data_IF_359128980648
#
_entry.id   IF_359128980648
#
_cell.length_a   1.000
_cell.length_b   1.000
_cell.length_c   1.000
_cell.angle_alpha   90.00
_cell.angle_beta   90.00
_cell.angle_gamma   90.00
#
_symmetry.space_group_name_H-M   'P 1'
#
loop_
_entity.id
_entity.type
_entity.pdbx_description
1 polymer ?
#
# COMPACT_ATOMS: atom_id res chain seq x y z
N UNK A 1 -5.98 15.32 -4.92
CA UNK A 1 -5.82 14.58 -3.46
C UNK A 1 -6.16 16.25 -2.62
N UNK A 2 -5.40 17.31 -2.92
CA UNK A 2 -5.62 18.72 -1.84
C UNK A 2 -6.81 19.05 -1.53
N UNK A 3 -8.20 18.64 -1.93
CA UNK A 3 -9.48 18.83 -1.76
C UNK A 3 -9.87 18.00 -0.62
N UNK A 4 -9.46 17.06 -1.00
CA UNK A 4 -9.48 15.92 0.66
C UNK A 4 -9.21 16.35 1.57
N UNK A 5 -8.06 16.90 1.74
CA UNK A 5 -7.18 16.89 2.91
C UNK A 5 -7.80 18.44 3.58
N UNK A 6 -8.31 19.28 2.79
CA UNK A 6 -8.72 20.35 2.81
C UNK A 6 -10.11 20.70 4.00
N UNK A 7 -10.68 19.15 2.91
CA UNK A 7 -12.73 19.12 3.64
C UNK A 7 -11.60 18.24 5.26
N UNK A 8 -10.87 17.23 5.03
CA UNK A 8 -10.32 16.73 6.62
C UNK A 8 -10.10 17.93 7.23
N UNK A 9 -9.50 18.72 7.42
CA UNK A 9 -8.82 19.72 8.15
C UNK A 9 -9.79 21.07 8.14
N UNK A 10 -10.56 21.40 7.58
CA UNK A 10 -11.81 21.94 8.61
C UNK A 10 -12.22 21.40 9.34
N UNK A 11 -12.62 19.83 10.09
CA UNK A 11 -13.15 19.45 11.35
C UNK A 11 -14.32 19.14 11.31
N UNK A 12 -15.61 20.15 10.66
CA UNK A 12 -16.72 20.03 10.02
C UNK A 12 -17.63 19.77 9.10
N UNK A 13 -16.92 19.47 8.47
CA UNK A 13 -17.22 19.17 6.92
C UNK A 13 -18.23 17.82 6.80
N UNK A 14 -19.41 17.40 6.32
CA UNK A 14 -20.96 16.60 6.65
C UNK A 14 -19.96 15.56 5.81
N UNK A 15 -20.54 14.48 5.74
CA UNK A 15 -20.11 12.75 4.74
C UNK A 15 -20.92 13.18 3.63
N UNK A 16 -21.99 13.86 3.46
CA UNK A 16 -22.70 14.11 1.73
C UNK A 16 -21.30 14.92 1.46
N UNK A 17 -20.65 15.91 1.80
CA UNK A 17 -19.67 16.40 0.83
C UNK A 17 -18.34 15.80 0.61
N UNK A 18 -18.04 15.11 1.46
CA UNK A 18 -17.15 13.33 1.17
C UNK A 18 -17.17 12.63 0.41
N UNK A 19 -19.08 12.61 0.34
CA UNK A 19 -19.56 11.70 -1.13
C UNK A 19 -19.24 12.14 -1.90
N UNK A 20 -19.31 13.17 -2.52
CA UNK A 20 -19.23 14.29 -3.88
C UNK A 20 -17.87 15.06 -4.08
N UNK A 21 -16.71 14.42 -3.24
CA UNK A 21 -15.24 14.78 -3.62
C UNK A 21 -14.98 13.88 -4.63
N UNK A 22 -13.90 14.35 -5.75
CA UNK A 22 -13.19 13.51 -6.55
C UNK A 22 -12.46 12.68 -6.12
N UNK A 23 -12.71 11.15 -6.77
CA UNK A 23 -11.75 10.13 -5.93
C UNK A 23 -10.52 10.65 -7.11
N UNK A 24 -9.24 10.85 -6.53
CA UNK A 24 -8.19 10.68 -7.79
C UNK A 24 -7.90 9.38 -8.18
N UNK A 25 -6.98 9.55 -9.63
CA UNK A 25 -6.66 8.11 -10.24
C UNK A 25 -5.62 7.50 -9.91
N UNK A 26 -4.62 8.43 -9.06
CA UNK A 26 -3.27 7.83 -8.33
C UNK A 26 -3.42 8.27 -7.00
N UNK A 27 -2.18 7.62 -6.04
CA UNK A 27 -1.90 7.77 -4.88
C UNK A 27 -0.57 8.27 -4.43
N UNK A 28 -0.14 8.84 -3.54
CA UNK A 28 1.52 8.41 -2.92
C UNK A 28 1.39 7.30 -2.06
N UNK A 29 1.97 6.31 -2.40
CA UNK A 29 2.00 5.02 -1.44
C UNK A 29 3.64 4.73 -1.10
N UNK A 30 4.20 4.46 0.01
CA UNK A 30 5.20 3.84 0.60
C UNK A 30 4.98 2.00 -0.39
N UNK A 31 5.99 1.44 -1.18
CA UNK A 31 5.64 0.25 -1.67
C UNK A 31 7.03 -0.38 -1.78
N UNK A 32 7.24 -1.64 -2.16
CA UNK A 32 8.68 -2.47 -2.62
C UNK A 32 7.90 -3.25 -4.32
N UNK A 33 9.11 -3.45 -4.39
CA UNK A 33 8.90 -3.71 -5.86
C UNK A 33 9.31 -5.39 -6.11
N UNK A 34 8.45 -6.10 -6.82
CA UNK A 34 8.38 -7.40 -7.24
C UNK A 34 10.15 -7.87 -8.06
N UNK A 35 10.22 -7.55 -8.92
CA UNK A 35 11.92 -7.17 -9.79
C UNK A 35 12.96 -7.53 -8.74
N UNK A 36 12.63 -6.31 -7.19
CA UNK A 36 13.80 -6.72 -6.53
C UNK A 36 14.03 -7.26 -5.52
N UNK A 37 12.78 -8.28 -5.58
CA UNK A 37 12.82 -9.52 -4.50
C UNK A 37 13.67 -10.37 -4.54
N UNK A 38 14.24 -10.64 -4.52
CA UNK A 38 16.12 -11.35 -4.52
C UNK A 38 17.74 -10.22 -4.40
N UNK A 39 17.09 -8.73 -4.21
CA UNK A 39 18.26 -7.56 -4.11
C UNK A 39 19.03 -7.73 -3.15
N UNK A 40 18.31 -8.81 -1.73
CA UNK A 40 19.16 -9.11 -0.84
C UNK A 40 19.77 -10.54 -1.14
N UNK A 41 19.98 -11.24 -1.70
CA UNK A 41 20.55 -12.36 -1.56
C UNK A 41 21.73 -12.39 -1.34
N UNK A 42 22.05 -13.32 -0.63
CA UNK A 42 23.73 -13.79 -0.01
C UNK A 42 24.25 -12.36 1.48
N UNK A 43 22.79 -11.65 1.60
CA UNK A 43 23.10 -10.37 2.57
C UNK A 43 22.34 -10.83 3.34
N UNK A 44 23.14 -10.81 4.96
CA UNK A 44 23.32 -11.14 6.30
C UNK A 44 21.74 -10.33 6.77
N UNK A 45 20.77 -11.08 7.19
CA UNK A 45 19.30 -10.41 7.57
C UNK A 45 19.57 -8.95 8.49
N UNK A 46 20.92 -8.82 9.10
CA UNK A 46 21.31 -7.32 9.92
C UNK A 46 21.57 -6.20 8.91
N UNK A 47 22.12 -6.63 8.10
CA UNK A 47 22.64 -5.52 6.78
C UNK A 47 21.69 -5.42 5.84
N UNK A 48 20.42 -6.02 5.86
CA UNK A 48 19.42 -5.79 4.71
C UNK A 48 18.82 -4.12 5.21
N UNK A 49 18.97 -3.41 4.08
CA UNK A 49 18.74 -2.01 4.63
C UNK A 49 17.22 -1.93 4.00
N UNK A 50 16.05 -1.78 4.82
CA UNK A 50 14.80 -1.36 4.27
C UNK A 50 14.68 -0.18 3.41
N UNK A 51 15.95 0.89 3.49
CA UNK A 51 15.47 2.47 2.90
C UNK A 51 16.08 1.68 1.39
N UNK A 52 16.63 0.89 1.04
CA UNK A 52 17.59 0.61 -0.27
C UNK A 52 15.89 -0.31 -1.60
N UNK A 53 15.15 -0.65 -0.27
CA UNK A 53 13.85 -1.59 -0.80
C UNK A 53 12.58 -0.88 -0.82
N UNK A 54 12.40 0.29 -0.04
CA UNK A 54 10.93 1.13 -0.07
C UNK A 54 10.84 2.04 -1.16
N UNK A 55 10.18 2.60 -1.86
CA UNK A 55 9.94 3.50 -2.57
C UNK A 55 9.08 4.28 -2.36
N UNK A 56 8.84 5.74 -2.64
CA UNK A 56 8.02 6.32 -1.96
C UNK A 56 7.61 6.88 -3.72
N UNK A 57 5.86 6.99 -4.15
CA UNK A 57 6.05 6.63 -5.49
C UNK A 57 4.25 7.13 -5.60
N UNK A 58 3.83 7.57 -6.86
CA UNK A 58 2.46 7.64 -6.93
C UNK A 58 1.81 6.04 -7.68
N UNK A 59 1.03 5.67 -7.27
CA UNK A 59 -0.08 4.52 -7.70
C UNK A 59 -1.27 4.28 -8.31
N UNK A 60 -1.70 4.05 -9.08
CA UNK A 60 -2.73 4.02 -9.16
C UNK A 60 -4.22 3.10 -8.53
N UNK A 61 -5.21 4.05 -8.20
CA UNK A 61 -6.35 4.00 -7.73
C UNK A 61 -7.39 2.81 -7.80
N UNK A 62 -6.96 1.72 -6.40
CA UNK A 62 -7.87 0.20 -7.33
C UNK A 62 -8.74 0.70 -7.27
N UNK A 63 -9.96 0.03 -7.76
CA UNK A 63 -11.25 0.04 -8.36
C UNK A 63 -12.10 -0.46 -6.75
N UNK A 64 -13.06 -0.24 -6.07
CA UNK A 64 -13.61 -0.46 -5.07
C UNK A 64 -14.74 -1.81 -5.49
N UNK A 65 -14.24 -2.80 -4.23
CA UNK A 65 -15.49 -3.87 -4.25
C UNK A 65 -15.98 -3.91 -2.85
N UNK A 66 -17.40 -4.58 -3.15
CA UNK A 66 -18.36 -4.94 -2.30
C UNK A 66 -17.62 -4.84 -1.06
N UNK A 67 -18.27 -4.03 0.19
CA UNK A 67 -17.55 -4.70 1.32
C UNK A 67 -16.28 -3.67 2.10
N UNK A 68 -15.93 -3.16 0.76
CA UNK A 68 -14.59 -2.23 0.82
C UNK A 68 -14.65 -0.80 1.66
N UNK A 69 -14.19 0.16 1.62
CA UNK A 69 -13.86 1.40 2.04
C UNK A 69 -12.45 2.17 1.32
N UNK A 70 -12.96 3.26 0.59
CA UNK A 70 -11.65 3.98 0.15
C UNK A 70 -11.49 4.67 1.75
N UNK A 71 -10.14 4.64 2.21
CA UNK A 71 -9.56 5.87 3.43
C UNK A 71 -8.99 6.47 3.12
N UNK A 72 -8.95 8.09 3.42
CA UNK A 72 -7.69 8.82 3.13
C UNK A 72 -6.98 8.62 4.45
N UNK A 73 -5.86 7.90 4.07
CA UNK A 73 -5.02 7.78 5.34
C UNK A 73 -4.31 9.14 5.96
N UNK A 74 -4.65 9.57 7.24
CA UNK A 74 -3.74 10.74 7.71
C UNK A 74 -2.42 9.90 8.72
N UNK A 75 -2.30 9.04 9.11
CA UNK A 75 -1.62 8.85 10.07
C UNK A 75 -1.15 6.80 9.59
N UNK A 76 -0.08 6.53 9.62
CA UNK A 76 -0.16 5.01 9.79
C UNK A 76 1.22 4.61 10.92
N UNK A 77 1.74 3.59 10.88
CA UNK A 77 2.89 2.71 12.27
C UNK A 77 3.55 2.33 11.02
N UNK A 78 5.10 1.62 11.74
CA UNK A 78 5.69 0.89 11.28
C UNK A 78 5.61 -0.24 12.22
N UNK A 79 5.29 -1.77 11.46
CA UNK A 79 5.15 -2.60 12.70
C UNK A 79 6.44 -3.52 11.76
N UNK A 80 6.95 -4.96 12.75
CA UNK A 80 7.48 -5.43 12.15
C UNK A 80 7.55 -5.89 11.17
N UNK A 81 6.21 -6.50 10.40
CA UNK A 81 5.42 -7.35 9.37
C UNK A 81 6.38 -6.22 7.82
N UNK A 82 5.94 -4.74 7.95
CA UNK A 82 6.40 -3.92 7.15
C UNK A 82 8.21 -4.01 7.03
N UNK A 83 8.63 -4.17 7.99
CA UNK A 83 10.60 -4.39 7.95
C UNK A 83 10.57 -5.86 7.43
N UNK A 84 10.00 -6.24 7.66
CA UNK A 84 10.58 -7.91 7.06
C UNK A 84 9.71 -7.89 5.83
N UNK A 85 8.29 -7.37 5.02
CA UNK A 85 8.52 -7.04 3.80
C UNK A 85 9.50 -6.58 3.03
N UNK A 86 9.94 -5.08 3.65
CA UNK A 86 11.07 -4.49 3.14
C UNK A 86 12.27 -5.21 3.26
N UNK A 87 12.47 -6.48 3.39
CA UNK A 87 13.47 -6.82 3.37
C UNK A 87 13.48 -8.34 2.93
N UNK A 88 12.24 -8.64 2.10
CA UNK A 88 12.38 -9.54 1.61
C UNK A 88 12.14 -11.16 2.63
N UNK A 89 11.62 -11.14 3.98
CA UNK A 89 11.84 -12.60 4.87
C UNK A 89 10.46 -12.66 5.36
N UNK A 90 10.51 -13.90 5.87
CA UNK A 90 11.29 -15.11 5.51
C UNK A 90 11.58 -15.40 4.30
N UNK A 91 10.52 -14.97 3.29
CA UNK A 91 9.86 -14.95 1.68
C UNK A 91 9.19 -13.59 1.45
N UNK A 92 9.52 -13.44 0.32
CA UNK A 92 8.94 -12.64 -0.55
C UNK A 92 6.92 -12.35 -0.42
N UNK A 93 6.89 -10.90 -0.12
CA UNK A 93 5.47 -11.06 -0.15
C UNK A 93 4.43 -11.70 -1.35
N UNK A 94 4.95 -11.23 -2.36
CA UNK A 94 4.48 -11.40 -3.94
C UNK A 94 4.33 -12.88 -3.92
N UNK A 95 4.79 -13.62 -3.60
CA UNK A 95 4.67 -15.19 -3.47
C UNK A 95 3.07 -15.24 -2.77
N UNK A 96 2.83 -14.89 -1.74
CA UNK A 96 1.14 -14.54 -1.71
C UNK A 96 0.37 -13.69 -2.14
N UNK A 97 0.90 -13.05 -2.67
CA UNK A 97 -0.45 -11.73 -3.50
C UNK A 97 -0.44 -12.49 -4.40
N UNK A 98 0.54 -12.97 -5.36
CA UNK A 98 0.05 -14.02 -6.92
C UNK A 98 -1.04 -15.39 -6.63
N UNK A 99 -0.61 -16.20 -5.57
CA UNK A 99 -1.54 -17.10 -4.99
C UNK A 99 -2.75 -16.83 -4.63
N UNK A 100 -3.11 -15.98 -4.16
CA UNK A 100 -4.02 -15.31 -3.85
C UNK A 100 -5.21 -14.39 -4.96
N UNK A 101 -4.18 -13.94 -5.82
CA UNK A 101 -4.76 -13.29 -7.04
C UNK A 101 -5.23 -14.25 -8.07
N UNK A 102 -4.76 -15.32 -7.63
CA UNK A 102 -5.73 -16.53 -8.58
C UNK A 102 -6.92 -16.87 -8.52
N UNK A 103 -7.87 -16.33 -7.04
CA UNK A 103 -8.97 -17.32 -7.00
C UNK A 103 -10.36 -16.70 -7.18
N UNK A 104 -9.86 -14.92 -7.68
CA UNK A 104 -11.05 -14.50 -7.95
C UNK A 104 -10.66 -13.16 -8.96
N UNK A 105 -11.57 -12.95 -9.70
CA UNK A 105 -11.46 -11.01 -10.32
C UNK A 105 -10.96 -10.05 -9.41
N UNK A 106 -12.19 -9.98 -8.04
CA UNK A 106 -11.78 -9.22 -7.00
C UNK A 106 -10.45 -9.85 -6.23
N UNK A 107 -9.82 -10.43 -6.07
CA UNK A 107 -8.72 -10.72 -5.42
C UNK A 107 -7.50 -10.26 -6.16
N UNK A 108 -7.70 -10.35 -7.97
CA UNK A 108 -6.39 -10.32 -8.43
C UNK A 108 -6.12 -9.04 -8.58
N UNK A 109 -6.62 -8.05 -8.29
CA UNK A 109 -6.73 -6.77 -7.69
C UNK A 109 -5.16 -6.26 -7.20
N UNK A 110 -4.98 -7.45 -6.13
CA UNK A 110 -3.73 -6.96 -5.24
C UNK A 110 -2.45 -8.08 -5.86
N UNK A 111 -2.47 -9.14 -6.89
CA UNK A 111 -1.51 -9.25 -7.81
C UNK A 111 -0.64 -8.31 -8.63
N UNK A 112 0.26 -7.38 -8.36
CA UNK A 112 0.67 -6.09 -8.66
C UNK A 112 2.34 -6.27 -9.10
N UNK A 113 2.69 -5.53 -9.94
CA UNK A 113 4.16 -5.45 -9.75
C UNK A 113 4.65 -4.88 -8.54
N UNK A 114 3.68 -4.18 -7.75
CA UNK A 114 4.58 -3.78 -6.79
C UNK A 114 3.48 -3.98 -5.55
N UNK A 115 4.20 -3.44 -4.05
CA UNK A 115 3.31 -3.57 -3.00
C UNK A 115 2.87 -3.02 -1.78
N UNK A 116 2.10 -2.06 -1.76
CA UNK A 116 1.90 -0.89 -0.68
C UNK A 116 1.70 -1.48 0.36
N UNK A 117 2.77 -0.91 1.87
CA UNK A 117 3.23 -1.32 2.79
C UNK A 117 2.23 -0.75 3.48
N UNK A 118 1.98 -1.08 5.17
CA UNK A 118 1.82 -0.50 6.14
C UNK A 118 0.31 -1.59 6.85
N UNK A 119 0.51 -1.32 7.97
CA UNK A 119 -0.85 -2.48 8.27
C UNK A 119 -1.63 -1.61 9.39
N UNK A 120 -1.65 -0.76 10.11
CA UNK A 120 -2.28 0.39 10.63
C UNK A 120 -2.81 1.64 10.13
N UNK A 121 -3.62 2.28 10.04
CA UNK A 121 -4.25 3.30 9.54
C UNK A 121 -5.11 4.23 10.62
N UNK A 122 -5.01 5.91 10.37
CA UNK A 122 -5.77 6.70 11.07
C UNK A 122 -6.28 7.83 10.70
#
# INVERSE_FOLDING_TARGET
MQNILDAILAGDTPGEEFANLDIPDHYLAATVHKDEANMFEGVASKEKDPRQSIHVEDVAMPELGPGEALVAVMASAINYNTVWTSIFEPVSTFGFLERYGRLSPLTKRHDLPYHVVGSDLA
#
